data_IF_823359914366
#
_entry.id   IF_823359914366
#
_cell.length_a   1.000
_cell.length_b   1.000
_cell.length_c   1.000
_cell.angle_alpha   90.00
_cell.angle_beta   90.00
_cell.angle_gamma   90.00
#
_symmetry.space_group_name_H-M   'P 1'
#
loop_
_entity.id
_entity.type
_entity.pdbx_description
1 polymer ?
#
# COMPACT_ATOMS: atom_id res chain seq x y z
N UNK A 1 21.99 39.00 -3.11
CA UNK A 1 21.02 37.83 -3.95
C UNK A 1 21.15 36.97 -3.68
N UNK A 2 19.87 36.49 -2.91
CA UNK A 2 19.71 35.40 -1.65
C UNK A 2 19.64 34.05 -2.52
N UNK A 3 21.48 33.12 -2.15
CA UNK A 3 21.08 31.69 -2.26
C UNK A 3 20.38 31.02 -1.16
N UNK A 4 18.83 30.35 -1.72
CA UNK A 4 17.84 30.32 -1.20
C UNK A 4 17.75 28.43 -1.84
N UNK A 5 18.37 28.36 -2.99
CA UNK A 5 18.10 27.43 -4.02
C UNK A 5 18.28 25.89 -3.71
N UNK A 6 19.05 25.32 -2.47
CA UNK A 6 19.61 24.38 -2.15
C UNK A 6 19.18 23.67 -0.92
N UNK A 7 18.05 24.26 0.04
CA UNK A 7 17.58 23.43 1.06
C UNK A 7 16.44 22.29 0.73
N UNK A 8 16.97 21.69 -0.44
CA UNK A 8 15.68 20.51 -0.75
C UNK A 8 15.88 19.89 0.88
N UNK A 9 14.56 19.71 1.72
CA UNK A 9 14.11 19.14 2.63
C UNK A 9 15.30 17.70 2.81
N UNK A 10 16.73 17.24 3.15
CA UNK A 10 17.30 16.11 3.82
C UNK A 10 16.27 15.40 4.33
N UNK A 11 15.65 16.19 5.68
CA UNK A 11 14.50 16.40 6.71
C UNK A 11 13.30 15.49 6.19
N UNK A 12 12.94 15.74 4.73
CA UNK A 12 11.76 14.86 4.10
C UNK A 12 11.65 13.67 4.54
N UNK A 13 12.82 12.69 4.09
CA UNK A 13 13.69 11.27 4.03
C UNK A 13 13.38 10.65 6.09
N UNK A 14 13.98 11.69 6.52
CA UNK A 14 13.83 11.68 7.98
C UNK A 14 12.70 11.20 8.75
N UNK A 15 11.65 11.76 8.25
CA UNK A 15 10.42 11.45 8.50
C UNK A 15 9.68 9.90 8.57
N UNK A 16 10.31 9.63 7.47
CA UNK A 16 10.00 8.12 7.18
C UNK A 16 10.90 6.86 7.52
N UNK A 17 11.99 7.77 8.46
CA UNK A 17 12.84 6.42 9.32
C UNK A 17 12.31 5.39 9.62
N UNK A 18 12.29 4.21 9.52
CA UNK A 18 11.70 3.43 10.53
C UNK A 18 11.36 3.53 12.43
N UNK A 19 12.25 4.66 12.27
CA UNK A 19 12.15 4.86 13.64
C UNK A 19 10.89 6.25 14.22
N UNK A 20 10.35 6.34 13.19
CA UNK A 20 9.62 7.65 13.21
C UNK A 20 8.01 7.00 12.58
N UNK A 21 7.90 6.19 12.03
CA UNK A 21 6.59 5.30 11.87
C UNK A 21 6.79 4.92 12.71
N UNK A 22 7.55 4.37 13.61
CA UNK A 22 7.26 3.53 15.08
C UNK A 22 6.56 4.04 15.77
N UNK A 23 6.96 5.85 16.34
CA UNK A 23 6.71 6.74 16.90
C UNK A 23 4.64 7.20 16.54
N UNK A 24 5.07 7.48 15.48
CA UNK A 24 3.49 7.68 14.86
C UNK A 24 2.65 6.27 15.26
N UNK A 25 2.98 5.29 15.17
CA UNK A 25 2.16 3.97 15.87
C UNK A 25 2.03 4.03 17.26
N UNK A 26 2.77 4.20 18.15
CA UNK A 26 3.06 4.76 19.43
C UNK A 26 2.37 5.27 19.88
N UNK A 27 2.34 6.62 19.28
CA UNK A 27 1.37 7.76 19.94
C UNK A 27 0.26 7.82 19.65
N UNK A 28 -0.29 6.86 18.72
CA UNK A 28 -1.42 6.39 18.26
C UNK A 28 -2.42 5.06 18.61
N UNK A 29 -1.01 4.24 19.57
CA UNK A 29 -1.68 3.68 20.65
C UNK A 29 -2.15 4.36 22.11
N UNK A 30 -1.21 5.18 22.68
CA UNK A 30 -1.48 6.29 23.89
C UNK A 30 -2.43 6.61 23.58
N UNK A 31 -2.89 7.30 22.09
CA UNK A 31 -4.29 7.82 21.62
C UNK A 31 -5.68 7.51 22.04
N UNK A 32 -5.42 6.07 22.40
CA UNK A 32 -6.71 4.98 22.82
C UNK A 32 -7.04 4.16 21.53
N UNK A 33 -6.53 3.99 20.61
CA UNK A 33 -6.72 3.02 19.68
C UNK A 33 -6.70 1.73 20.18
N UNK A 34 -7.31 0.83 19.68
CA UNK A 34 -7.22 -0.39 19.90
C UNK A 34 -6.27 -1.32 19.00
N UNK A 35 -4.86 -1.84 19.53
CA UNK A 35 -4.42 -2.80 18.83
C UNK A 35 -4.80 -3.36 17.32
N UNK A 36 -5.84 -3.91 17.65
CA UNK A 36 -6.31 -4.60 16.48
C UNK A 36 -7.17 -3.43 15.29
N UNK A 37 -7.37 -2.81 15.80
CA UNK A 37 -7.94 -1.74 14.82
C UNK A 37 -6.88 -0.98 13.78
N UNK A 38 -5.48 -0.79 14.61
CA UNK A 38 -4.21 -0.25 14.50
C UNK A 38 -3.47 -1.22 13.13
N UNK A 39 -3.51 -2.61 13.66
CA UNK A 39 -3.40 -3.73 13.02
C UNK A 39 -3.81 -3.59 11.70
N UNK A 40 -5.99 -3.45 11.84
CA UNK A 40 -6.60 -3.83 10.74
C UNK A 40 -5.98 -2.62 9.19
N UNK A 41 -5.72 -1.53 10.12
CA UNK A 41 -4.86 -0.12 9.36
C UNK A 41 -3.62 -0.34 8.20
N UNK A 42 -2.82 -0.87 9.38
CA UNK A 42 -1.54 -1.23 8.29
C UNK A 42 -1.95 -2.03 7.46
N UNK A 43 -2.59 -3.51 7.70
CA UNK A 43 -2.57 -4.27 6.95
C UNK A 43 -3.25 -4.04 5.35
N UNK A 44 -4.33 -3.23 5.53
CA UNK A 44 -5.53 -3.01 4.62
C UNK A 44 -4.50 -1.70 3.70
N UNK A 45 -4.12 -1.11 4.22
CA UNK A 45 -3.30 0.21 3.90
C UNK A 45 -1.87 -0.19 3.14
N UNK A 46 -1.38 -1.95 3.48
CA UNK A 46 -0.23 -2.40 2.53
C UNK A 46 -0.90 -3.08 1.55
N UNK A 47 -2.16 -3.98 1.75
CA UNK A 47 -2.58 -4.86 0.80
C UNK A 47 -3.48 -3.74 -0.42
N UNK A 48 -3.73 -2.67 -0.23
CA UNK A 48 -4.22 -1.69 -1.04
C UNK A 48 -3.13 -0.99 -1.70
N UNK A 49 -2.43 -0.45 -0.58
CA UNK A 49 -0.99 0.14 -1.39
C UNK A 49 -0.14 -0.93 -2.48
N UNK A 50 -0.17 -2.16 -3.06
CA UNK A 50 0.65 -2.92 -3.52
C UNK A 50 -0.44 -3.12 -4.81
N UNK A 51 -1.82 -2.18 -4.83
CA UNK A 51 -2.77 -2.19 -5.82
C UNK A 51 -2.36 -2.22 -7.19
N UNK A 52 -2.53 -2.55 -8.21
CA UNK A 52 -1.58 -2.63 -9.24
C UNK A 52 -2.26 -1.41 -10.46
N UNK A 53 -3.05 -0.51 -10.08
CA UNK A 53 -3.63 0.58 -10.73
C UNK A 53 -3.04 1.62 -9.99
N UNK A 54 -2.08 2.58 -10.21
CA UNK A 54 -1.11 3.07 -9.93
C UNK A 54 -2.29 4.96 -10.04
N UNK A 55 -2.24 5.48 -8.54
CA UNK A 55 -3.06 6.47 -8.97
C UNK A 55 -4.61 6.37 -7.76
N UNK A 56 -4.92 4.95 -8.24
CA UNK A 56 -6.30 4.20 -7.38
C UNK A 56 -6.21 4.47 -5.50
N UNK A 57 -4.95 4.05 -5.49
CA UNK A 57 -4.83 3.24 -4.64
C UNK A 57 -5.06 4.19 -3.29
N UNK A 58 -4.48 5.48 -3.13
CA UNK A 58 -5.17 6.49 -2.02
C UNK A 58 -6.97 6.57 -2.19
N UNK A 59 -7.70 6.98 -2.92
CA UNK A 59 -9.17 6.78 -2.90
C UNK A 59 -9.36 5.22 -2.62
N UNK A 60 -8.72 4.53 -2.51
CA UNK A 60 -9.02 3.03 -2.54
C UNK A 60 -9.03 2.83 -0.75
N UNK A 61 -8.26 3.24 -0.09
CA UNK A 61 -7.26 3.78 1.18
C UNK A 61 -8.22 4.55 2.10
N UNK A 62 -9.08 5.27 1.47
CA UNK A 62 -9.60 6.79 1.60
C UNK A 62 -11.00 6.01 2.24
N UNK A 63 -11.74 5.30 1.25
CA UNK A 63 -13.16 4.75 1.28
C UNK A 63 -13.13 3.73 2.18
N UNK A 64 -11.81 2.82 2.35
CA UNK A 64 -11.64 1.39 3.52
C UNK A 64 -11.40 2.22 4.69
N UNK A 65 -11.14 3.28 5.02
CA UNK A 65 -10.70 3.62 6.18
C UNK A 65 -11.75 4.24 6.70
N UNK A 66 -12.65 4.80 5.83
CA UNK A 66 -14.26 5.21 6.56
C UNK A 66 -14.79 3.84 6.43
N UNK A 67 -14.84 2.62 5.60
CA UNK A 67 -16.06 2.18 5.80
C UNK A 67 -15.71 1.07 6.76
N UNK A 68 -14.26 0.57 7.09
CA UNK A 68 -13.94 0.11 8.55
C UNK A 68 -13.83 0.81 9.67
N UNK A 69 -13.70 2.21 9.68
CA UNK A 69 -13.76 3.03 10.95
C UNK A 69 -12.24 3.13 11.55
N UNK A 70 -11.23 2.66 10.25
CA UNK A 70 -10.02 2.64 10.56
C UNK A 70 -8.91 3.95 10.69
N UNK A 71 -7.86 4.24 11.06
CA UNK A 71 -7.30 5.52 11.29
C UNK A 71 -6.63 5.65 9.81
N UNK A 72 -6.92 6.43 9.04
CA UNK A 72 -6.63 6.96 8.36
C UNK A 72 -5.08 7.24 7.97
N UNK A 73 -4.45 8.00 9.10
CA UNK A 73 -2.91 8.21 9.45
C UNK A 73 -2.04 6.53 9.49
N UNK A 74 -2.61 5.73 9.92
CA UNK A 74 -2.21 4.78 9.58
C UNK A 74 -2.02 4.36 8.20
N UNK A 75 -3.56 3.90 7.28
CA UNK A 75 -3.44 3.72 6.63
C UNK A 75 -2.89 3.93 5.31
N UNK A 76 -2.50 5.30 5.57
CA UNK A 76 -1.72 6.14 4.60
C UNK A 76 -0.12 5.85 4.76
N UNK A 77 0.29 6.34 6.29
CA UNK A 77 1.50 5.68 5.99
C UNK A 77 1.92 4.16 5.89
N UNK A 78 1.47 3.10 5.81
CA UNK A 78 1.31 1.75 5.68
C UNK A 78 1.43 1.58 4.02
N UNK A 79 0.49 2.44 3.27
CA UNK A 79 0.30 3.06 1.90
C UNK A 79 1.25 3.28 1.35
N UNK A 80 2.09 4.74 1.91
CA UNK A 80 3.24 5.06 1.66
C UNK A 80 4.33 4.31 1.16
N UNK A 81 4.78 3.38 2.95
CA UNK A 81 6.05 2.26 2.69
C UNK A 81 5.80 1.56 1.72
N UNK A 82 4.98 0.80 0.93
CA UNK A 82 4.52 -0.50 0.27
C UNK A 82 4.38 0.35 -1.09
N UNK A 83 4.70 2.05 -1.67
CA UNK A 83 4.68 2.18 -2.93
C UNK A 83 5.23 2.00 -3.84
N UNK A 84 6.61 1.60 -2.96
CA UNK A 84 7.89 1.20 -4.18
C UNK A 84 7.58 -0.76 -4.70
N UNK A 85 7.12 -1.33 -3.30
CA UNK A 85 6.94 -2.61 -3.38
C UNK A 85 5.48 -2.55 -4.50
N UNK A 86 4.79 -1.78 -4.48
CA UNK A 86 3.78 -1.54 -5.53
C UNK A 86 4.34 -1.92 -6.95
N UNK A 87 5.40 -1.12 -7.46
CA UNK A 87 6.25 -1.02 -8.73
C UNK A 87 6.55 -2.24 -9.24
N UNK A 88 7.40 -2.86 -8.39
CA UNK A 88 7.85 -3.83 -8.42
C UNK A 88 6.98 -5.13 -8.57
N UNK A 89 6.04 -5.51 -7.77
CA UNK A 89 4.93 -6.13 -7.93
C UNK A 89 3.84 -6.39 -9.19
N UNK A 90 3.82 -5.39 -9.84
CA UNK A 90 3.25 -5.51 -11.15
C UNK A 90 3.22 -6.32 -12.33
N UNK A 91 4.61 -6.15 -12.19
CA UNK A 91 5.18 -7.33 -13.29
C UNK A 91 5.09 -8.93 -12.57
N UNK A 92 4.97 -9.37 -11.21
CA UNK A 92 4.38 -10.49 -10.73
C UNK A 92 2.98 -10.65 -10.98
N UNK A 93 2.55 -9.44 -10.39
CA UNK A 93 0.76 -9.59 -10.32
C UNK A 93 0.54 -9.69 -12.05
N UNK A 94 1.16 -9.06 -12.94
CA UNK A 94 0.87 -9.50 -14.87
C UNK A 94 0.89 -11.09 -14.85
N UNK A 95 2.16 -11.55 -14.57
CA UNK A 95 2.44 -12.79 -15.15
C UNK A 95 1.38 -13.88 -14.47
N UNK A 96 1.22 -13.54 -12.86
CA UNK A 96 -0.13 -14.38 -12.51
C UNK A 96 -1.21 -14.47 -12.82
N UNK A 97 -1.24 -12.83 -13.17
CA UNK A 97 -3.23 -12.80 -14.27
C UNK A 97 -3.23 -13.53 -15.27
N UNK A 98 -1.69 -13.58 -16.27
CA UNK A 98 -1.69 -14.12 -17.55
C UNK A 98 -1.64 -15.84 -17.36
N UNK A 99 -1.33 -16.79 -16.64
CA UNK A 99 -0.78 -17.57 -16.09
C UNK A 99 -2.74 -17.94 -15.95
N UNK A 100 -3.33 -17.30 -15.31
CA UNK A 100 -4.41 -18.02 -14.80
C UNK A 100 -5.37 -18.00 -16.31
N UNK A 101 -5.21 -16.89 -16.64
CA UNK A 101 -6.42 -16.71 -18.31
C UNK A 101 -6.38 -17.72 -19.27
N UNK A 102 -4.53 -18.19 -19.11
CA UNK A 102 -3.96 -18.58 -20.20
C UNK A 102 -3.68 -17.64 -21.20
N UNK A 103 -3.61 -16.87 -21.18
CA UNK A 103 -3.53 -15.41 -22.53
C UNK A 103 -2.26 -15.17 -22.29
N UNK A 104 -1.14 -14.90 -23.35
CA UNK A 104 -0.12 -14.41 -23.47
C UNK A 104 -0.03 -12.99 -23.08
N UNK A 105 0.88 -12.31 -22.28
CA UNK A 105 0.85 -10.92 -21.76
C UNK A 105 1.30 -10.28 -23.75
N UNK A 106 0.10 -9.48 -24.18
CA UNK A 106 0.27 -8.76 -25.75
C UNK A 106 0.98 -7.34 -25.23
N UNK A 107 2.08 -6.75 -25.44
CA UNK A 107 2.51 -5.07 -25.31
C UNK A 107 2.31 -4.68 -26.50
N UNK A 108 2.27 -5.26 -28.27
CA UNK A 108 2.33 -4.31 -29.10
C UNK A 108 1.34 -3.27 -28.84
N UNK A 109 -0.01 -2.96 -28.67
CA UNK A 109 -0.54 -2.22 -28.69
C UNK A 109 0.38 -0.99 -28.19
N UNK A 110 1.21 -0.68 -27.02
CA UNK A 110 2.10 0.13 -26.83
C UNK A 110 3.14 0.56 -27.43
N UNK A 111 3.19 -0.12 -28.88
CA UNK A 111 4.21 0.25 -29.56
C UNK A 111 3.99 1.04 -30.42
N UNK A 112 3.09 1.29 -30.78
CA UNK A 112 2.64 2.17 -31.93
C UNK A 112 0.89 2.78 -31.52
N UNK A 113 1.42 4.00 -30.51
CA UNK A 113 0.13 4.85 -30.12
C UNK A 113 0.04 5.92 -31.04
N UNK A 114 -1.14 6.08 -31.73
CA UNK A 114 -1.49 7.16 -32.78
C UNK A 114 -3.28 7.26 -32.32
N UNK A 115 -3.23 8.21 -32.63
CA UNK A 115 -4.98 8.64 -32.36
C UNK A 115 -6.02 7.66 -33.00
N UNK A 116 -5.68 7.00 -34.07
CA UNK A 116 -5.83 6.34 -35.34
C UNK A 116 -6.42 4.69 -34.27
N UNK A 117 -5.72 4.45 -33.52
CA UNK A 117 -5.64 3.02 -32.79
C UNK A 117 -6.39 3.35 -31.53
N UNK A 118 -7.00 4.08 -30.75
CA UNK A 118 -6.98 4.16 -29.41
C UNK A 118 -7.88 3.42 -28.89
N UNK A 119 -8.90 2.12 -29.65
CA UNK A 119 -9.36 1.15 -29.20
C UNK A 119 -8.80 0.49 -29.02
N UNK A 120 -7.38 -0.03 -29.84
CA UNK A 120 -6.39 -1.41 -29.69
C UNK A 120 -5.94 -0.97 -28.39
N UNK A 121 -5.51 0.62 -28.12
CA UNK A 121 -4.88 0.54 -26.78
C UNK A 121 -5.10 0.60 -25.78
N UNK A 122 -6.58 1.21 -25.71
CA UNK A 122 -7.71 0.59 -24.56
C UNK A 122 -7.87 -0.64 -24.49
N UNK A 123 -7.78 -1.11 -25.54
CA UNK A 123 -8.37 -3.13 -24.78
C UNK A 123 -6.93 -3.53 -24.36
N UNK A 124 -5.41 -2.97 -24.87
CA UNK A 124 -4.77 -3.55 -24.28
C UNK A 124 -4.25 -3.08 -22.95
N UNK A 125 -4.76 -2.11 -22.99
CA UNK A 125 -4.53 -1.57 -20.75
C UNK A 125 -5.59 -1.98 -20.76
N UNK A 126 -6.94 -2.32 -21.02
CA UNK A 126 -7.69 -3.33 -20.03
C UNK A 126 -7.53 -4.55 -19.79
N UNK A 127 -6.70 -5.14 -20.70
CA UNK A 127 -6.32 -6.95 -20.90
C UNK A 127 -4.93 -6.80 -19.62
N UNK A 128 -3.85 -5.64 -19.47
CA UNK A 128 -2.84 -5.54 -18.83
C UNK A 128 -3.48 -5.34 -17.50
N UNK A 129 -4.11 -4.49 -16.98
CA UNK A 129 -5.18 -4.11 -15.57
C UNK A 129 -5.73 -4.78 -15.11
N UNK A 130 -6.39 -5.98 -15.83
CA UNK A 130 -6.97 -7.25 -15.66
C UNK A 130 -6.46 -8.71 -15.07
N UNK A 131 -5.33 -8.45 -15.70
CA UNK A 131 -4.51 -9.79 -15.62
C UNK A 131 -3.76 -9.25 -13.83
N UNK A 132 -3.12 -8.04 -14.37
CA UNK A 132 -2.65 -7.28 -12.85
C UNK A 132 -3.30 -7.36 -11.86
N UNK A 133 -4.78 -6.98 -11.79
CA UNK A 133 -5.90 -6.77 -10.62
C UNK A 133 -6.46 -8.76 -10.51
N UNK A 134 -6.70 -9.38 -11.13
CA UNK A 134 -6.66 -10.72 -11.01
C UNK A 134 -5.08 -11.35 -10.41
N UNK A 135 -4.37 -11.10 -10.69
CA UNK A 135 -2.78 -11.56 -10.13
C UNK A 135 -2.91 -11.13 -8.61
N UNK A 136 -3.37 -9.69 -8.39
CA UNK A 136 -3.28 -9.20 -6.84
C UNK A 136 -4.33 -9.27 -6.26
N UNK A 137 -5.30 -9.93 -6.67
CA UNK A 137 -6.62 -10.61 -6.11
C UNK A 137 -6.36 -12.49 -5.46
N UNK A 138 -5.06 -12.76 -5.69
CA UNK A 138 -4.92 -13.88 -5.81
C UNK A 138 -4.46 -14.24 -4.66
N UNK A 139 -3.11 -13.06 -4.87
CA UNK A 139 -1.77 -13.15 -3.81
C UNK A 139 -2.28 -12.25 -2.75
N UNK A 140 -2.68 -10.99 -2.56
CA UNK A 140 -2.55 -10.35 -1.37
C UNK A 140 -3.70 -10.35 -0.45
N UNK A 141 -5.19 -10.75 -0.42
CA UNK A 141 -5.86 -11.00 0.48
C UNK A 141 -5.30 -12.11 1.30
N UNK A 142 -4.70 -13.28 0.97
CA UNK A 142 -4.43 -14.43 1.65
C UNK A 142 -2.72 -13.66 2.42
N UNK A 143 -2.32 -13.11 1.97
CA UNK A 143 -0.59 -12.49 2.43
C UNK A 143 -1.42 -11.57 3.55
N UNK A 144 -2.53 -10.50 3.55
CA UNK A 144 -2.94 -9.87 4.30
C UNK A 144 -3.48 -10.42 5.58
N UNK A 145 -4.08 -11.49 5.32
CA UNK A 145 -4.74 -12.27 6.37
C UNK A 145 -3.61 -12.82 7.27
N UNK A 146 -2.54 -13.44 6.83
CA UNK A 146 -1.21 -13.51 7.51
C UNK A 146 -0.74 -12.52 7.98
N UNK A 147 -0.50 -11.52 7.47
CA UNK A 147 0.34 -10.32 7.91
C UNK A 147 -0.76 -9.80 9.32
N UNK A 148 -2.05 -9.58 8.91
CA UNK A 148 -2.81 -9.21 10.42
C UNK A 148 -2.93 -10.26 11.49
N UNK A 149 -2.62 -11.35 11.42
CA UNK A 149 -2.27 -12.19 12.61
C UNK A 149 -0.80 -12.50 13.30
N UNK A 150 -0.05 -11.66 12.13
CA UNK A 150 1.69 -11.65 12.88
C UNK A 150 1.64 -10.17 13.39
N UNK A 151 0.91 -9.33 12.99
CA UNK A 151 1.02 -7.73 13.62
C UNK A 151 0.53 -7.35 15.06
N UNK A 152 -1.11 -8.52 15.01
CA UNK A 152 -1.64 -8.39 15.91
C UNK A 152 -1.16 -8.81 17.56
N UNK A 153 -0.38 -9.79 17.38
CA UNK A 153 0.44 -9.79 18.98
C UNK A 153 1.85 -9.15 19.14
N UNK A 154 2.20 -8.54 18.17
CA UNK A 154 3.41 -7.18 18.28
C UNK A 154 2.45 -6.35 18.60
N UNK A 155 1.32 -5.74 18.14
CA UNK A 155 0.80 -4.44 18.91
C UNK A 155 0.28 -4.47 20.05
N UNK A 156 -0.03 -5.59 20.29
CA UNK A 156 -0.59 -5.90 21.79
C UNK A 156 0.53 -6.19 22.83
N UNK A 157 2.31 -6.43 22.57
CA UNK A 157 2.89 -6.59 23.13
C UNK A 157 3.31 -5.52 23.52
N UNK A 158 3.19 -4.12 22.54
CA UNK A 158 3.70 -3.40 21.99
C UNK A 158 3.06 -2.20 23.31
N UNK A 159 1.45 -2.36 23.18
CA UNK A 159 0.56 -1.43 24.37
C UNK A 159 0.95 -1.85 25.64
N UNK A 160 0.87 -3.37 26.20
CA UNK A 160 1.16 -4.16 27.21
C UNK A 160 2.88 -3.16 28.00
N UNK A 161 3.84 -3.50 27.00
CA UNK A 161 5.13 -2.69 27.59
C UNK A 161 4.82 -0.93 27.77
N UNK A 162 4.01 -0.16 27.07
CA UNK A 162 3.91 0.89 27.38
C UNK A 162 2.90 0.99 28.85
N UNK A 163 1.61 0.08 29.14
CA UNK A 163 1.22 0.35 30.21
C UNK A 163 1.89 -0.20 31.40
N UNK A 164 2.75 -1.22 31.17
CA UNK A 164 4.63 -1.52 32.75
C UNK A 164 4.86 -0.15 32.62
N UNK A 165 5.53 0.44 31.71
CA UNK A 165 6.24 1.53 31.84
C UNK A 165 5.46 2.67 32.44
N UNK A 166 4.23 2.81 33.07
CA UNK A 166 3.51 3.59 33.44
C UNK A 166 3.57 3.91 34.82
N UNK A 167 3.63 2.43 35.50
CA UNK A 167 3.71 2.01 36.84
C UNK A 167 4.75 2.33 37.29
N UNK A 168 5.86 2.50 36.74
CA UNK A 168 7.44 3.00 37.67
C UNK A 168 7.43 4.58 37.57
#
# INVERSE_FOLDING_TARGET
MSDQSKQFDLNFWERFSPKNVIGIIVKELKSGITPEKISLSIVVGMGIGVFPLIGTTMTLCGIFALLLRLNPVSIQLANYLVYPLQILLIFPFLKTGSFITGIPIDLKWAENISVENVSVIAKGLFDVAGFAVLGWSVWVPGICIVLYFILLPLMKKFKNLFNSKKIE
#
